data_IF_894411476536
#
_entry.id   IF_894411476536
#
_cell.length_a   1.000
_cell.length_b   1.000
_cell.length_c   1.000
_cell.angle_alpha   90.00
_cell.angle_beta   90.00
_cell.angle_gamma   90.00
#
_symmetry.space_group_name_H-M   'P 1'
#
loop_
_entity.id
_entity.type
_entity.pdbx_description
1 polymer ?
#
# COMPACT_ATOMS: atom_id res chain seq x y z
N UNK A 1 23.70 -0.48 -3.68
CA UNK A 1 23.46 0.48 -2.41
C UNK A 1 23.53 0.17 -1.14
N UNK A 2 24.22 1.00 -0.12
CA UNK A 2 24.06 1.03 1.59
C UNK A 2 23.08 2.30 1.45
N UNK A 3 21.84 1.85 2.20
CA UNK A 3 20.41 2.32 3.49
C UNK A 3 21.24 3.72 3.80
N UNK A 4 22.78 3.74 4.49
CA UNK A 4 23.46 5.34 4.96
C UNK A 4 23.38 6.13 3.88
N UNK A 5 23.51 5.40 2.46
CA UNK A 5 23.97 6.79 1.41
C UNK A 5 22.71 7.06 0.51
N UNK A 6 22.27 5.99 0.88
CA UNK A 6 20.51 6.70 -0.30
C UNK A 6 20.32 8.02 0.11
N UNK A 7 19.74 8.32 -0.71
CA UNK A 7 19.10 10.08 -1.32
C UNK A 7 17.49 10.46 -0.55
N UNK A 8 16.78 8.93 -0.31
CA UNK A 8 15.65 8.93 0.08
C UNK A 8 15.83 8.28 1.22
N UNK A 9 16.56 8.23 2.05
CA UNK A 9 16.87 7.52 3.60
C UNK A 9 15.76 7.89 4.62
N UNK A 10 15.97 9.03 4.69
CA UNK A 10 14.42 9.82 6.06
C UNK A 10 13.47 9.48 5.37
N UNK A 11 12.97 9.00 4.24
CA UNK A 11 11.79 8.98 3.64
C UNK A 11 11.54 7.23 3.80
N UNK A 12 11.88 6.21 3.57
CA UNK A 12 12.42 4.83 3.61
C UNK A 12 11.97 5.10 5.24
N UNK A 13 12.75 5.22 5.98
CA UNK A 13 12.52 5.28 7.26
C UNK A 13 11.27 5.92 8.27
N UNK A 14 10.70 6.38 7.32
CA UNK A 14 9.21 7.17 7.98
C UNK A 14 8.39 5.98 7.57
N UNK A 15 7.92 5.61 6.40
CA UNK A 15 7.70 5.00 5.86
C UNK A 15 7.55 2.62 6.42
N UNK A 16 8.95 2.99 6.70
CA UNK A 16 9.09 1.21 7.70
C UNK A 16 8.83 1.73 8.54
N UNK A 17 9.09 2.62 9.42
CA UNK A 17 8.63 3.34 10.63
C UNK A 17 7.44 3.13 11.40
N UNK A 18 6.51 3.88 10.40
CA UNK A 18 5.07 4.13 10.63
C UNK A 18 4.67 2.56 10.29
N UNK A 19 5.30 1.86 9.33
CA UNK A 19 5.08 0.48 9.02
C UNK A 19 4.89 -0.41 10.36
N UNK A 20 6.25 -0.33 10.88
CA UNK A 20 6.31 -1.23 12.29
C UNK A 20 5.55 -0.46 12.75
N UNK A 21 4.94 0.62 13.33
CA UNK A 21 4.39 0.87 14.94
C UNK A 21 2.93 0.32 14.02
N UNK A 22 2.75 0.17 12.90
CA UNK A 22 0.79 -0.30 12.74
C UNK A 22 0.97 -1.55 12.56
N UNK A 23 2.14 -2.48 12.30
CA UNK A 23 2.47 -3.82 12.48
C UNK A 23 2.26 -4.41 13.77
N UNK A 24 2.74 -3.39 15.01
CA UNK A 24 2.57 -3.70 16.37
C UNK A 24 1.01 -4.07 16.25
N UNK A 25 0.15 -2.69 16.41
CA UNK A 25 -1.41 -2.85 16.17
C UNK A 25 -2.00 -4.33 15.36
N UNK A 26 -1.71 -4.61 14.76
CA UNK A 26 -2.36 -5.51 13.80
C UNK A 26 -1.64 -6.89 14.13
N UNK A 27 -0.76 -6.77 14.82
CA UNK A 27 0.34 -8.51 14.80
C UNK A 27 -0.56 -8.61 16.38
N UNK A 28 -0.76 -8.01 17.45
CA UNK A 28 -1.26 -7.72 18.83
C UNK A 28 -2.58 -8.63 18.40
N UNK A 29 -3.81 -7.59 17.68
CA UNK A 29 -5.09 -8.10 17.17
C UNK A 29 -5.20 -9.75 16.56
N UNK A 30 -4.36 -9.71 15.89
CA UNK A 30 -4.08 -11.11 14.61
C UNK A 30 -3.83 -12.13 15.58
N UNK A 31 -2.96 -12.04 16.64
CA UNK A 31 -2.50 -13.21 17.69
C UNK A 31 -3.79 -13.55 19.05
N UNK A 32 -4.28 -12.66 19.44
CA UNK A 32 -4.89 -12.19 20.53
C UNK A 32 -6.44 -13.12 19.66
N UNK A 33 -6.65 -12.98 18.65
CA UNK A 33 -8.49 -13.09 17.95
C UNK A 33 -7.98 -14.64 17.31
N UNK A 34 -7.00 -14.99 17.00
CA UNK A 34 -6.37 -16.49 16.21
C UNK A 34 -5.71 -17.10 17.08
N UNK A 35 -5.58 -17.22 18.37
CA UNK A 35 -5.30 -18.26 19.76
C UNK A 35 -6.57 -18.32 20.45
N UNK A 36 -7.93 -17.44 19.96
CA UNK A 36 -9.21 -17.56 20.80
C UNK A 36 -9.05 -16.56 22.28
N UNK A 37 -8.13 -15.68 22.52
CA UNK A 37 -8.08 -15.47 23.50
C UNK A 37 -9.08 -13.87 24.05
N UNK A 38 -9.31 -13.12 22.72
CA UNK A 38 -10.15 -12.50 22.37
C UNK A 38 -11.16 -12.73 21.55
N UNK A 39 -12.41 -12.27 21.69
CA UNK A 39 -13.64 -11.64 20.56
C UNK A 39 -13.75 -10.26 20.10
N UNK A 40 -12.80 -9.87 19.19
CA UNK A 40 -12.82 -8.52 18.91
C UNK A 40 -14.33 -8.14 17.89
N UNK A 41 -15.07 -6.87 17.98
CA UNK A 41 -15.93 -6.54 17.37
C UNK A 41 -15.20 -6.61 15.60
N UNK A 42 -16.90 -6.51 14.31
CA UNK A 42 -16.31 -6.47 13.26
C UNK A 42 -15.58 -5.13 12.85
N UNK A 43 -15.68 -4.33 13.38
CA UNK A 43 -14.61 -2.97 13.14
C UNK A 43 -13.44 -2.93 13.32
N UNK A 44 -12.75 -3.69 14.84
CA UNK A 44 -11.59 -3.97 15.26
C UNK A 44 -10.71 -5.01 13.71
N UNK A 45 -11.98 -5.98 14.22
CA UNK A 45 -11.21 -7.21 12.62
C UNK A 45 -10.76 -6.60 11.44
N UNK A 46 -12.01 -5.83 10.63
CA UNK A 46 -11.84 -4.78 10.08
C UNK A 46 -10.70 -4.35 9.74
N UNK A 47 -10.44 -3.52 11.24
CA UNK A 47 -9.39 -2.32 10.97
C UNK A 47 -7.76 -3.42 11.08
N UNK A 48 -7.58 -4.11 12.02
CA UNK A 48 -6.55 -5.00 11.81
C UNK A 48 -6.28 -5.43 10.34
N UNK A 49 -7.33 -6.22 9.47
CA UNK A 49 -7.04 -6.25 8.20
C UNK A 49 -6.32 -5.25 6.98
N UNK A 50 -7.11 -3.81 7.29
CA UNK A 50 -6.43 -3.03 6.80
C UNK A 50 -5.61 -2.19 6.96
N UNK A 51 -5.00 -2.40 8.46
CA UNK A 51 -3.53 -1.92 9.00
C UNK A 51 -2.63 -2.59 8.64
N UNK A 52 -3.10 -4.17 8.60
CA UNK A 52 -2.38 -5.19 7.89
C UNK A 52 -1.33 -4.91 6.57
N UNK A 53 -2.39 -4.79 5.47
CA UNK A 53 -2.40 -4.42 4.03
C UNK A 53 -1.92 -3.13 3.78
N UNK A 54 -2.57 -2.47 4.27
CA UNK A 54 -2.54 -0.44 3.86
C UNK A 54 -1.32 -0.09 4.45
N UNK A 55 -1.10 -0.37 5.98
CA UNK A 55 -0.60 0.36 6.73
C UNK A 55 1.32 -0.39 6.70
N UNK A 56 0.94 -1.74 7.08
CA UNK A 56 2.23 -2.05 7.22
C UNK A 56 3.09 -2.79 5.65
N UNK A 57 2.04 -3.42 4.70
CA UNK A 57 2.39 -3.55 3.60
C UNK A 57 2.25 -2.98 2.80
N UNK A 58 1.82 -1.81 2.25
CA UNK A 58 1.65 -0.56 1.38
C UNK A 58 2.73 0.16 1.47
N UNK A 59 3.04 0.36 3.12
CA UNK A 59 3.84 1.28 2.94
C UNK A 59 5.54 0.82 2.99
N UNK A 60 5.65 -0.22 3.31
CA UNK A 60 6.83 -1.50 3.21
C UNK A 60 6.96 -1.25 1.66
N UNK A 61 5.85 -1.87 0.95
CA UNK A 61 5.84 -1.53 -0.92
C UNK A 61 6.62 -0.11 -1.23
N UNK A 62 5.69 0.92 -0.90
CA UNK A 62 6.64 2.38 -1.08
C UNK A 62 7.62 2.69 -0.71
N UNK A 63 8.36 2.29 0.29
CA UNK A 63 9.72 2.10 0.68
C UNK A 63 10.62 1.68 0.24
N UNK A 64 10.09 -0.09 -0.39
CA UNK A 64 10.35 -0.56 -1.77
C UNK A 64 10.74 -0.59 -3.04
N UNK A 65 9.95 0.71 -3.03
CA UNK A 65 9.32 1.35 -4.63
C UNK A 65 10.73 3.07 -4.61
N UNK A 66 11.13 3.63 -3.71
CA UNK A 66 12.30 4.63 -3.42
C UNK A 66 13.11 3.69 -3.41
N UNK A 67 12.94 2.26 -2.80
CA UNK A 67 14.84 1.79 -2.90
C UNK A 67 14.89 1.26 -4.59
N UNK A 68 14.23 0.65 -5.40
CA UNK A 68 14.49 0.21 -6.68
C UNK A 68 14.16 1.09 -7.52
N UNK A 69 13.56 2.68 -7.53
CA UNK A 69 13.07 3.27 -8.73
C UNK A 69 14.13 4.57 -8.64
N UNK A 70 14.53 4.80 -7.30
CA UNK A 70 15.81 5.96 -7.10
C UNK A 70 16.96 5.69 -6.95
N UNK A 71 17.79 5.44 -8.04
CA UNK A 71 18.93 5.24 -7.91
C UNK A 71 20.00 6.17 -7.84
N UNK A 72 19.50 7.57 -7.26
CA UNK A 72 20.51 8.84 -7.09
C UNK A 72 19.57 10.16 -6.54
N UNK A 73 19.84 10.66 -6.22
CA UNK A 73 19.69 12.31 -5.81
C UNK A 73 18.30 12.61 -7.55
N UNK A 74 17.03 12.87 -7.21
CA UNK A 74 15.98 13.09 -8.31
C UNK A 74 16.33 15.07 -7.81
N UNK A 75 15.65 15.10 -8.96
CA UNK A 75 15.20 16.92 -9.48
C UNK A 75 13.42 16.84 -9.35
N UNK A 76 13.17 18.36 -8.99
CA UNK A 76 12.03 18.51 -9.81
C UNK A 76 10.81 17.72 -8.99
N UNK A 77 9.79 17.54 -9.97
CA UNK A 77 8.67 16.90 -9.53
C UNK A 77 8.80 15.49 -8.83
N UNK A 78 9.49 14.83 -9.65
CA UNK A 78 9.94 13.95 -9.07
C UNK A 78 10.70 13.39 -7.28
N UNK A 79 11.53 14.15 -7.37
CA UNK A 79 12.28 14.47 -6.13
C UNK A 79 10.88 14.95 -5.05
N UNK A 80 10.50 15.84 -5.46
CA UNK A 80 9.30 16.53 -4.63
C UNK A 80 8.21 15.40 -4.65
N UNK A 81 7.81 14.31 -5.31
CA UNK A 81 7.08 13.51 -4.80
C UNK A 81 6.92 12.89 -3.85
N UNK A 82 8.53 12.22 -4.45
CA UNK A 82 9.60 10.86 -3.70
C UNK A 82 9.22 11.53 -1.51
N UNK A 83 9.42 12.54 -1.70
CA UNK A 83 9.60 13.46 -0.46
C UNK A 83 8.34 13.54 0.16
N UNK A 84 7.05 14.50 -0.33
CA UNK A 84 5.66 14.88 0.37
C UNK A 84 4.74 13.37 0.01
N UNK A 85 5.04 12.37 -0.87
CA UNK A 85 4.43 11.50 -1.38
C UNK A 85 4.52 10.40 0.14
N UNK A 86 5.62 10.41 0.35
CA UNK A 86 5.89 9.26 2.04
C UNK A 86 5.39 10.15 3.16
N UNK A 87 5.40 11.64 3.66
CA UNK A 87 4.58 11.82 4.22
C UNK A 87 2.93 11.78 4.28
N UNK A 88 2.56 12.11 3.21
CA UNK A 88 0.95 12.42 2.66
C UNK A 88 0.76 10.47 2.88
N UNK A 89 1.42 9.43 2.60
CA UNK A 89 1.29 7.87 2.61
C UNK A 89 1.25 7.99 4.21
N UNK A 90 2.09 8.35 4.73
CA UNK A 90 1.89 7.82 6.31
C UNK A 90 0.93 8.15 7.06
N UNK A 91 0.69 9.53 6.85
CA UNK A 91 -0.48 10.27 7.37
C UNK A 91 -2.08 9.73 7.09
N UNK A 92 -1.97 9.50 5.53
CA UNK A 92 -2.77 9.17 4.90
C UNK A 92 -3.57 7.79 4.97
N UNK A 93 -2.46 6.68 5.74
CA UNK A 93 -3.07 5.42 6.01
C UNK A 93 -3.31 5.30 7.56
N UNK A 94 -2.86 6.52 8.29
CA UNK A 94 -3.07 6.21 9.67
C UNK A 94 -4.32 6.65 9.92
N UNK A 95 -5.04 7.86 9.51
CA UNK A 95 -6.29 8.54 9.35
C UNK A 95 -7.17 7.23 8.82
N UNK A 96 -7.14 6.70 7.79
CA UNK A 96 -7.77 5.66 6.54
C UNK A 96 -8.17 4.85 8.02
N UNK A 97 -7.47 3.94 8.55
CA UNK A 97 -7.22 2.54 9.69
C UNK A 97 -8.26 3.19 10.97
N UNK A 98 -7.99 4.43 11.57
CA UNK A 98 -8.90 5.20 12.06
C UNK A 98 -10.65 5.25 11.72
N UNK A 99 -10.80 5.23 10.21
CA UNK A 99 -12.36 5.50 9.95
C UNK A 99 -12.55 4.44 9.62
N UNK A 100 -11.59 3.25 9.62
CA UNK A 100 -12.94 1.79 9.98
C UNK A 100 -13.10 1.39 11.11
N UNK A 101 -12.37 2.03 12.14
CA UNK A 101 -12.81 2.13 13.60
C UNK A 101 -13.96 2.29 14.08
N UNK A 102 -13.82 3.73 13.31
CA UNK A 102 -14.60 4.72 13.97
C UNK A 102 -16.37 5.41 12.88
N UNK A 103 -16.36 4.30 11.94
CA UNK A 103 -17.61 4.97 11.16
C UNK A 103 -17.62 4.44 10.06
N UNK A 104 -18.83 3.91 9.52
CA UNK A 104 -19.13 2.83 8.52
C UNK A 104 -20.13 3.99 7.49
N UNK A 105 -19.85 5.38 7.86
CA UNK A 105 -21.12 6.42 7.33
C UNK A 105 -19.71 6.92 5.89
N UNK A 106 -19.99 7.96 5.10
CA UNK A 106 -19.38 8.38 3.90
C UNK A 106 -17.64 8.96 4.09
N UNK A 107 -17.70 8.99 5.48
CA UNK A 107 -16.00 9.80 5.79
C UNK A 107 -15.22 8.51 5.74
N UNK A 108 -15.17 7.26 5.96
CA UNK A 108 -14.81 6.01 5.21
C UNK A 108 -14.71 6.19 3.68
N UNK A 109 -15.50 5.78 2.98
CA UNK A 109 -15.15 6.24 1.13
C UNK A 109 -14.16 7.40 0.45
N UNK A 110 -14.55 8.63 1.39
CA UNK A 110 -13.89 9.94 1.17
C UNK A 110 -12.34 9.57 1.82
N UNK A 111 -11.87 9.13 2.75
CA UNK A 111 -10.63 8.62 3.44
C UNK A 111 -9.73 7.51 2.40
N UNK A 112 -10.52 7.07 2.55
CA UNK A 112 -10.02 5.83 0.92
C UNK A 112 -9.87 6.13 -0.38
N UNK A 113 -10.64 7.44 -0.84
CA UNK A 113 -10.22 7.42 -2.10
C UNK A 113 -8.81 8.44 -2.15
N UNK A 114 -8.47 9.37 -0.73
CA UNK A 114 -7.46 9.87 -0.14
C UNK A 114 -6.27 8.57 -0.51
N UNK A 115 -6.61 7.94 -0.22
CA UNK A 115 -5.57 6.68 0.03
C UNK A 115 -5.44 5.66 -1.07
N UNK A 116 -6.24 5.56 -1.87
CA UNK A 116 -6.46 5.18 -3.14
C UNK A 116 -5.36 6.11 -4.42
N UNK A 117 -6.07 7.44 -4.12
CA UNK A 117 -5.29 8.75 -5.34
C UNK A 117 -3.48 8.40 -5.12
N UNK A 118 -3.37 8.18 -3.16
CA UNK A 118 -2.00 8.11 -3.03
C UNK A 118 -1.39 7.07 -3.52
N UNK A 119 -1.86 5.72 -3.65
CA UNK A 119 -1.11 4.40 -4.17
C UNK A 119 -0.96 4.48 -5.91
N UNK A 120 -2.17 5.56 -6.45
CA UNK A 120 -1.93 5.92 -7.47
C UNK A 120 -0.63 6.62 -8.43
N UNK A 121 -1.09 7.87 -7.18
CA UNK A 121 0.52 8.51 -6.97
C UNK A 121 2.08 7.91 -7.30
N UNK A 122 2.13 6.95 -6.26
CA UNK A 122 2.98 5.76 -6.31
C UNK A 122 3.88 5.47 -7.24
N UNK A 123 2.42 4.78 -7.79
CA UNK A 123 2.24 3.58 -8.95
C UNK A 123 3.10 4.90 -10.51
N UNK A 124 2.08 5.84 -10.34
CA UNK A 124 2.30 7.13 -11.53
C UNK A 124 3.83 7.36 -11.79
N UNK A 125 4.32 7.27 -10.36
CA UNK A 125 5.64 8.03 -9.71
C UNK A 125 6.85 6.68 -10.52
N UNK A 126 6.39 5.87 -10.15
CA UNK A 126 7.05 4.37 -10.11
C UNK A 126 7.27 4.55 -11.64
N UNK A 127 5.96 4.47 -12.48
CA UNK A 127 6.08 4.15 -14.03
C UNK A 127 7.09 5.27 -14.66
N UNK A 128 7.29 6.46 -14.46
CA UNK A 128 7.87 7.32 -14.55
C UNK A 128 9.37 7.06 -14.21
N UNK A 129 9.72 6.79 -13.34
CA UNK A 129 10.70 6.06 -12.86
C UNK A 129 11.36 4.97 -13.54
N UNK A 130 10.92 3.53 -13.93
CA UNK A 130 10.94 2.96 -14.68
C UNK A 130 11.46 3.36 -16.00
N UNK A 131 10.63 4.16 -16.62
CA UNK A 131 10.93 4.54 -17.75
C UNK A 131 12.24 5.31 -18.07
N UNK A 132 12.56 6.09 -16.96
CA UNK A 132 13.23 6.79 -16.83
C UNK A 132 15.11 6.17 -16.69
N UNK A 133 14.64 4.93 -16.52
CA UNK A 133 15.55 3.91 -15.55
C UNK A 133 16.96 4.00 -16.94
N UNK A 134 18.01 4.09 -17.05
CA UNK A 134 18.97 3.46 -18.39
C UNK A 134 19.59 2.20 -18.41
N UNK A 135 19.31 1.32 -17.31
CA UNK A 135 19.91 -0.11 -17.05
C UNK A 135 18.56 -0.86 -17.82
N UNK A 136 17.33 -0.42 -18.07
CA UNK A 136 16.29 -1.31 -18.37
C UNK A 136 15.38 -1.48 -17.00
N UNK A 137 14.47 -2.13 -17.12
CA UNK A 137 13.32 -2.42 -16.04
C UNK A 137 13.67 -3.93 -15.72
N UNK A 138 13.89 -4.02 -14.17
CA UNK A 138 14.48 -5.23 -14.02
C UNK A 138 12.98 -6.13 -14.03
N UNK A 139 13.25 -7.60 -13.28
CA UNK A 139 12.12 -8.51 -13.36
C UNK A 139 11.62 -8.06 -11.69
N UNK A 140 12.03 -7.73 -10.60
CA UNK A 140 11.44 -7.43 -9.39
C UNK A 140 10.88 -5.52 -9.59
N UNK A 141 11.35 -4.85 -10.38
CA UNK A 141 10.76 -4.19 -10.82
C UNK A 141 9.10 -3.81 -11.52
N UNK A 142 9.33 -4.94 -12.64
CA UNK A 142 8.11 -5.25 -13.24
C UNK A 142 7.15 -5.81 -12.22
N UNK A 143 7.44 -6.80 -11.26
CA UNK A 143 6.52 -7.44 -10.58
C UNK A 143 6.08 -6.60 -9.10
N UNK A 144 6.95 -5.22 -8.96
CA UNK A 144 5.90 -3.83 -8.37
C UNK A 144 5.41 -3.97 -9.13
N UNK A 145 5.58 -3.17 -9.65
CA UNK A 145 5.31 -2.40 -10.71
C UNK A 145 3.17 -2.88 -10.90
N UNK A 146 3.41 -4.13 -11.45
CA UNK A 146 2.25 -4.74 -11.54
C UNK A 146 1.46 -4.81 -10.28
N UNK A 147 2.01 -4.89 -8.96
CA UNK A 147 1.71 -5.50 -8.10
C UNK A 147 0.96 -3.91 -7.14
N UNK A 148 1.48 -2.65 -7.61
CA UNK A 148 0.94 -1.59 -7.77
C UNK A 148 -0.27 -0.71 -8.14
N UNK A 149 -0.32 -1.57 -9.26
CA UNK A 149 -1.29 -1.29 -10.58
C UNK A 149 -2.42 -2.20 -9.87
N UNK A 150 -2.23 -3.98 -9.35
CA UNK A 150 -3.29 -4.01 -8.90
C UNK A 150 -3.49 -3.27 -7.71
N UNK A 151 -2.74 -2.87 -7.09
CA UNK A 151 -3.42 -2.14 -5.52
C UNK A 151 -4.18 -1.03 -5.86
N UNK A 152 -3.90 -0.28 -7.37
CA UNK A 152 -4.70 0.70 -7.33
C UNK A 152 -6.28 0.46 -7.75
N UNK A 153 -6.22 -1.04 -8.57
CA UNK A 153 -7.92 -1.42 -8.80
C UNK A 153 -8.45 -1.89 -7.61
N UNK A 154 -7.60 -2.85 -6.64
CA UNK A 154 -8.31 -3.25 -5.54
C UNK A 154 -8.69 -1.90 -4.65
N UNK A 155 -7.54 -0.97 -4.77
CA UNK A 155 -8.33 0.29 -3.67
C UNK A 155 -9.68 1.07 -4.52
N UNK A 156 -9.44 1.40 -6.10
CA UNK A 156 -11.03 1.74 -6.71
C UNK A 156 -12.43 0.66 -5.75
N UNK A 157 -12.09 -0.42 -6.36
CA UNK A 157 -12.86 -1.23 -5.74
C UNK A 157 -13.88 -1.07 -4.47
N UNK A 158 -12.68 -1.16 -3.46
CA UNK A 158 -12.67 -0.82 -2.11
C UNK A 158 -12.90 0.41 -1.30
N UNK A 159 -12.95 1.53 -2.16
CA UNK A 159 -13.31 2.92 -1.89
C UNK A 159 -15.24 2.57 -2.53
N UNK A 160 -15.44 1.70 -3.68
CA UNK A 160 -16.83 1.51 -4.24
C UNK A 160 -17.81 0.74 -2.94
N UNK A 161 -16.97 -0.16 -2.64
CA UNK A 161 -17.85 -0.93 -1.87
C UNK A 161 -17.82 0.09 -0.65
N UNK A 162 -17.21 0.81 0.01
CA UNK A 162 -17.09 1.27 1.06
C UNK A 162 -18.40 2.86 0.96
N UNK A 163 -18.61 2.98 -0.69
CA UNK A 163 -20.00 3.82 -0.76
C UNK A 163 -21.03 2.64 -0.94
N UNK A 164 -20.82 1.80 -1.36
CA UNK A 164 -22.38 0.94 -0.95
C UNK A 164 -22.62 0.30 -0.32
N UNK A 165 -21.33 0.03 1.22
CA UNK A 165 -22.13 -0.10 3.00
C UNK A 165 -22.41 1.52 3.49
N UNK A 166 -21.64 2.73 2.93
CA UNK A 166 -22.55 4.00 3.82
C UNK A 166 -23.88 3.98 3.05
N UNK A 167 -24.14 4.06 1.74
CA UNK A 167 -25.45 4.11 1.14
C UNK A 167 -26.56 2.82 1.74
N UNK A 168 -26.16 1.69 2.75
CA UNK A 168 -26.95 0.87 3.26
C UNK A 168 -27.35 0.07 2.00
N UNK A 169 -26.64 -0.38 0.88
CA UNK A 169 -27.08 -0.81 0.03
C UNK A 169 -27.33 -0.38 -1.18
N UNK A 170 -27.95 1.20 -1.29
CA UNK A 170 -28.52 1.80 -2.02
C UNK A 170 -28.04 2.45 -3.23
N UNK A 171 -26.55 2.17 -3.58
CA UNK A 171 -25.58 3.08 -4.11
C UNK A 171 -25.55 1.64 -5.23
N UNK A 172 -25.77 2.17 -6.78
CA UNK A 172 -25.28 1.03 -7.72
C UNK A 172 -24.10 1.11 -8.23
N UNK A 173 -23.17 1.05 -7.45
CA UNK A 173 -21.62 1.27 -7.82
C UNK A 173 -21.06 0.32 -7.57
N UNK A 174 -21.53 -0.72 -7.56
CA UNK A 174 -20.80 -2.35 -7.87
C UNK A 174 -22.05 -3.64 -8.14
N UNK A 175 -21.45 -4.67 -9.23
CA UNK A 175 -22.62 -5.18 -9.83
C UNK A 175 -23.08 -6.23 -8.62
N UNK A 176 -24.19 -7.22 -8.60
CA UNK A 176 -23.97 -7.76 -7.87
C UNK A 176 -23.12 -9.31 -7.63
N UNK A 177 -22.58 -9.34 -6.77
CA UNK A 177 -21.54 -10.14 -6.54
C UNK A 177 -19.72 -9.48 -6.60
N UNK A 178 -19.72 -8.50 -6.67
CA UNK A 178 -18.60 -7.89 -6.76
C UNK A 178 -17.87 -7.39 -5.12
N UNK A 179 -18.66 -8.11 -4.28
CA UNK A 179 -18.03 -7.67 -2.95
C UNK A 179 -16.78 -8.59 -2.86
N UNK A 180 -16.79 -9.48 -3.50
CA UNK A 180 -15.65 -10.16 -3.12
C UNK A 180 -14.13 -9.82 -3.73
N UNK A 181 -14.50 -9.12 -4.89
CA UNK A 181 -13.74 -8.68 -6.03
C UNK A 181 -12.12 -7.52 -5.55
N UNK A 182 -12.50 -6.91 -4.32
CA UNK A 182 -11.15 -6.46 -3.35
C UNK A 182 -10.69 -7.04 -2.79
N UNK A 183 -10.97 -8.50 -2.13
CA UNK A 183 -10.01 -9.01 -1.42
C UNK A 183 -9.11 -9.57 -2.33
N UNK A 184 -9.70 -10.25 -3.28
CA UNK A 184 -9.04 -11.10 -4.18
C UNK A 184 -8.10 -10.37 -4.58
N UNK A 185 -8.48 -8.80 -5.42
CA UNK A 185 -7.44 -8.25 -5.95
C UNK A 185 -6.22 -7.71 -4.96
N UNK A 186 -6.77 -7.68 -3.83
CA UNK A 186 -5.82 -7.23 -2.96
C UNK A 186 -4.53 -8.00 -2.34
N UNK A 187 -5.17 -9.40 -2.01
CA UNK A 187 -4.32 -10.91 -1.47
C UNK A 187 -3.61 -11.27 -3.35
N UNK A 188 -4.18 -11.40 -4.13
CA UNK A 188 -3.56 -12.52 -4.88
C UNK A 188 -3.12 -11.75 -6.02
N UNK A 189 -3.77 -10.58 -6.64
CA UNK A 189 -3.44 -9.68 -7.46
C UNK A 189 -2.01 -8.52 -6.83
N UNK A 190 -2.07 -8.14 -5.59
CA UNK A 190 -1.04 -7.33 -5.04
C UNK A 190 -0.17 -7.89 -4.05
N UNK A 191 -0.72 -8.35 -2.65
CA UNK A 191 0.67 -9.33 -2.06
C UNK A 191 1.15 -10.18 -2.43
N UNK A 192 0.75 -11.55 -2.90
CA UNK A 192 1.94 -12.21 -3.73
C UNK A 192 2.43 -11.85 -4.45
N UNK A 193 2.29 -10.58 -6.06
CA UNK A 193 3.39 -10.70 -6.63
C UNK A 193 4.05 -9.70 -6.10
N UNK A 194 3.68 -8.73 -4.68
CA UNK A 194 4.95 -8.23 -3.95
C UNK A 194 6.07 -9.27 -3.25
N UNK A 195 5.45 -10.13 -2.80
CA UNK A 195 6.53 -10.98 -1.99
C UNK A 195 7.07 -11.54 -3.58
N UNK A 196 6.79 -12.00 -4.62
CA UNK A 196 7.61 -12.52 -5.45
C UNK A 196 8.62 -11.75 -6.02
N UNK A 197 7.85 -10.29 -5.86
CA UNK A 197 9.30 -9.39 -6.39
C UNK A 197 10.59 -8.97 -5.35
N UNK A 198 9.75 -9.54 -4.19
CA UNK A 198 10.76 -9.30 -2.85
C UNK A 198 11.77 -10.56 -3.13
N UNK A 199 11.75 -11.52 -3.02
CA UNK A 199 12.10 -12.80 -2.88
C UNK A 199 13.10 -12.72 -4.29
N UNK A 200 12.35 -12.00 -5.38
CA UNK A 200 13.33 -12.30 -7.12
C UNK A 200 14.63 -11.51 -6.28
N UNK A 201 14.32 -10.39 -5.62
CA UNK A 201 15.40 -9.37 -5.32
C UNK A 201 16.61 -10.00 -4.66
N UNK A 202 16.64 -10.69 -3.18
CA UNK A 202 16.67 -11.42 -3.02
C UNK A 202 17.59 -12.70 -3.20
N UNK A 203 17.15 -13.36 -4.21
CA UNK A 203 17.71 -14.17 -5.32
C UNK A 203 18.61 -13.64 -6.26
N UNK A 204 18.39 -12.73 -6.68
CA UNK A 204 19.44 -12.37 -8.05
C UNK A 204 19.29 -10.20 -7.95
N UNK A 205 20.39 -10.28 -6.96
CA UNK A 205 20.69 -9.03 -6.10
C UNK A 205 21.11 -8.01 -7.03
N UNK A 206 22.25 -8.52 -8.08
CA UNK A 206 22.64 -7.93 -9.02
C UNK A 206 21.83 -7.86 -10.40
N UNK A 207 20.96 -8.09 -10.90
CA UNK A 207 19.89 -8.38 -11.83
C UNK A 207 19.03 -7.09 -11.28
N UNK A 208 18.36 -6.84 -9.94
CA UNK A 208 17.14 -6.34 -9.12
C UNK A 208 17.55 -4.60 -9.66
N UNK A 209 18.54 -4.31 -10.23
CA UNK A 209 18.26 -2.66 -10.29
C UNK A 209 18.99 -2.25 -12.01
N UNK A 210 19.06 -3.51 -13.14
CA UNK A 210 19.65 -3.37 -14.12
C UNK A 210 18.84 -3.96 -15.01
#
# INVERSE_FOLDING_TARGET
MDLTTHAYRSQIRLLLGTALVMFVFTVVIGILNGTDLVDFDREVLLTHVHVGTLAWITLSVFAATLWLFADGPLSGAADGWARTGSWLAAGTVVVYNLTFLTTDGYLRPVVGTVAALTILGWFAWAVVRARAAAGGVSVPMWGLLAALATSVTGGVIGVLYGILIASRGDAKVLPDGGEDAHPATMVVGFLVPVGMAVVETWLRPDEART
#
